data_IF_693103942104
#
_entry.id   IF_693103942104
#
_cell.length_a   1.000
_cell.length_b   1.000
_cell.length_c   1.000
_cell.angle_alpha   90.00
_cell.angle_beta   90.00
_cell.angle_gamma   90.00
#
_symmetry.space_group_name_H-M   'P 1'
#
loop_
_entity.id
_entity.type
_entity.pdbx_description
1 polymer ?
#
# COMPACT_ATOMS: atom_id res chain seq x y z
N UNK A 1 -18.61 5.97 -19.48
CA UNK A 1 -18.24 4.36 -18.85
C UNK A 1 -17.27 3.95 -18.73
N UNK A 2 -16.14 4.36 -17.48
CA UNK A 2 -14.68 4.02 -17.63
C UNK A 2 -14.54 2.78 -16.90
N UNK A 3 -13.64 2.32 -17.60
CA UNK A 3 -13.16 0.74 -16.28
C UNK A 3 -12.33 0.86 -15.11
N UNK A 4 -13.17 1.15 -14.46
CA UNK A 4 -12.84 0.44 -12.95
C UNK A 4 -13.40 -1.03 -12.14
N UNK A 5 -14.53 -1.42 -13.78
CA UNK A 5 -14.86 -2.70 -13.62
C UNK A 5 -14.20 -4.04 -13.69
N UNK A 6 -12.90 -4.05 -13.37
CA UNK A 6 -12.45 -5.38 -13.72
C UNK A 6 -12.12 -6.19 -12.85
N UNK A 7 -12.86 -5.70 -11.30
CA UNK A 7 -12.27 -6.76 -10.35
C UNK A 7 -13.61 -7.29 -9.64
N UNK A 8 -14.76 -6.50 -9.77
CA UNK A 8 -15.82 -7.16 -8.77
C UNK A 8 -16.97 -7.61 -9.84
N UNK A 9 -16.89 -7.31 -11.85
CA UNK A 9 -17.41 -8.24 -12.39
C UNK A 9 -17.08 -9.17 -12.72
N UNK A 10 -16.43 -9.55 -12.55
CA UNK A 10 -15.74 -11.35 -12.24
C UNK A 10 -17.24 -12.31 -11.52
N UNK A 11 -17.90 -11.56 -10.36
CA UNK A 11 -18.40 -12.47 -9.96
C UNK A 11 -20.11 -12.21 -10.19
N UNK A 12 -19.88 -12.16 -11.19
CA UNK A 12 -21.53 -12.30 -12.29
C UNK A 12 -21.99 -13.58 -12.40
N UNK A 13 -20.58 -13.93 -12.93
CA UNK A 13 -20.76 -15.58 -14.07
C UNK A 13 -19.77 -16.65 -13.21
N UNK A 14 -20.56 -17.74 -13.09
CA UNK A 14 -20.32 -18.77 -12.09
C UNK A 14 -18.77 -19.90 -12.63
N UNK A 15 -18.55 -19.27 -13.90
CA UNK A 15 -17.51 -20.42 -13.92
C UNK A 15 -15.61 -19.98 -14.35
N UNK A 16 -15.70 -18.62 -14.13
CA UNK A 16 -14.26 -17.94 -14.39
C UNK A 16 -13.59 -17.28 -13.04
N UNK A 17 -12.60 -18.33 -12.50
CA UNK A 17 -12.19 -17.80 -11.34
C UNK A 17 -10.96 -17.22 -11.29
N UNK A 18 -11.17 -15.89 -11.39
CA UNK A 18 -9.54 -15.22 -11.36
C UNK A 18 -9.79 -14.81 -9.85
N UNK A 19 -8.28 -15.26 -9.07
CA UNK A 19 -8.01 -15.07 -8.00
C UNK A 19 -8.03 -13.88 -7.52
N UNK A 20 -8.53 -12.76 -6.22
CA UNK A 20 -8.69 -11.77 -5.82
C UNK A 20 -6.88 -11.40 -5.70
N UNK A 21 -6.48 -11.01 -6.69
CA UNK A 21 -5.19 -10.41 -6.90
C UNK A 21 -5.08 -8.93 -6.69
N UNK A 22 -5.50 -8.40 -6.15
CA UNK A 22 -5.31 -6.99 -5.93
C UNK A 22 -4.00 -6.70 -4.56
N UNK A 23 -3.29 -6.52 -4.58
CA UNK A 23 -2.10 -6.34 -3.58
C UNK A 23 -1.58 -5.09 -3.81
N UNK A 24 -1.94 -4.55 -2.78
CA UNK A 24 -1.59 -3.13 -1.97
C UNK A 24 -0.29 -3.47 -1.55
N UNK A 25 0.90 -2.26 -1.09
CA UNK A 25 1.80 -1.92 -0.51
C UNK A 25 1.47 -1.37 0.39
N UNK A 26 1.81 -1.86 1.49
CA UNK A 26 1.49 -1.93 2.96
C UNK A 26 2.40 -0.20 3.82
N UNK A 27 1.14 0.28 3.76
CA UNK A 27 1.82 2.13 4.53
C UNK A 27 3.24 1.75 5.52
N UNK A 28 3.31 0.72 6.40
CA UNK A 28 4.05 0.57 6.99
C UNK A 28 5.61 0.44 6.59
N UNK A 29 5.90 0.04 5.01
CA UNK A 29 7.07 0.21 4.36
C UNK A 29 7.31 1.72 4.05
N UNK A 30 6.56 2.34 3.85
CA UNK A 30 7.12 3.94 3.71
C UNK A 30 7.00 4.66 4.24
N UNK A 31 6.83 4.58 5.94
CA UNK A 31 7.50 4.82 6.84
C UNK A 31 8.64 4.49 7.46
N UNK A 32 8.81 3.60 7.30
CA UNK A 32 10.10 2.77 7.86
C UNK A 32 11.70 3.34 6.85
N UNK A 33 11.28 2.98 5.67
CA UNK A 33 12.16 3.51 4.70
C UNK A 33 12.55 5.29 4.64
N UNK A 34 11.46 6.19 4.89
CA UNK A 34 11.47 7.51 4.83
C UNK A 34 12.06 7.78 6.68
N UNK A 35 12.00 7.10 7.88
CA UNK A 35 12.51 7.44 8.56
C UNK A 35 13.94 7.32 9.12
N UNK A 36 14.35 6.11 7.90
CA UNK A 36 15.96 5.71 8.26
C UNK A 36 16.38 6.40 7.20
N UNK A 37 16.10 7.17 6.07
CA UNK A 37 16.75 8.03 4.63
C UNK A 37 17.14 9.38 6.18
N UNK A 38 16.47 9.69 6.79
CA UNK A 38 16.62 11.09 7.48
C UNK A 38 17.35 10.77 8.25
N UNK A 39 17.38 9.51 9.52
CA UNK A 39 17.92 9.60 10.75
C UNK A 39 19.29 8.46 10.82
N UNK A 40 19.63 7.97 9.74
CA UNK A 40 20.92 6.94 9.55
C UNK A 40 21.71 6.46 8.75
N UNK A 41 22.69 6.11 8.59
CA UNK A 41 24.11 6.14 7.43
C UNK A 41 24.08 4.74 6.74
N UNK A 42 23.15 4.23 7.53
CA UNK A 42 22.24 2.31 6.83
C UNK A 42 21.13 2.71 6.01
N UNK A 43 20.61 2.95 5.16
CA UNK A 43 19.30 2.71 4.42
C UNK A 43 19.17 1.16 4.54
N UNK A 44 17.68 0.84 4.94
CA UNK A 44 17.21 -0.55 4.90
C UNK A 44 17.55 -0.75 3.52
N UNK A 45 18.47 -2.16 3.31
CA UNK A 45 18.80 -2.52 2.46
C UNK A 45 17.79 -3.20 1.55
N UNK A 46 18.02 -3.00 0.62
CA UNK A 46 17.26 -4.37 -0.77
C UNK A 46 17.08 -5.72 0.03
N UNK A 47 18.50 -6.03 -0.07
CA UNK A 47 18.54 -7.42 1.31
C UNK A 47 17.67 -7.81 2.29
N UNK A 48 17.70 -6.64 2.89
CA UNK A 48 16.38 -6.84 4.33
C UNK A 48 15.07 -6.57 4.17
N UNK A 49 14.54 -5.86 3.22
CA UNK A 49 13.19 -5.93 2.68
C UNK A 49 13.39 -7.43 1.58
N UNK A 50 13.74 -7.80 1.28
CA UNK A 50 13.72 -9.07 0.43
C UNK A 50 13.74 -10.13 1.50
N UNK A 51 14.33 -10.28 2.83
CA UNK A 51 14.45 -10.97 3.87
C UNK A 51 12.97 -10.81 5.14
N UNK A 52 12.59 -9.88 5.08
CA UNK A 52 11.47 -8.86 5.50
C UNK A 52 9.70 -9.98 4.55
N UNK A 53 10.28 -9.81 2.82
CA UNK A 53 9.19 -10.69 2.12
C UNK A 53 8.95 -11.80 2.83
N UNK A 54 10.63 -12.51 2.78
CA UNK A 54 10.44 -14.67 2.81
C UNK A 54 9.83 -14.27 4.06
N UNK A 55 10.54 -13.65 5.20
CA UNK A 55 9.78 -14.13 7.02
C UNK A 55 8.00 -14.10 7.05
N UNK A 56 8.00 -13.22 6.32
CA UNK A 56 6.40 -12.30 6.35
C UNK A 56 5.79 -13.12 5.45
N UNK A 57 6.32 -14.08 4.48
CA UNK A 57 5.15 -15.09 3.82
C UNK A 57 5.12 -16.20 4.46
N UNK A 58 6.09 -16.85 4.84
CA UNK A 58 6.86 -18.01 5.73
C UNK A 58 5.73 -18.17 6.92
N UNK A 59 5.63 -17.04 7.73
CA UNK A 59 4.88 -16.89 9.25
C UNK A 59 3.53 -16.87 8.65
N UNK A 60 2.97 -16.09 7.65
CA UNK A 60 1.85 -16.02 7.25
C UNK A 60 0.99 -17.53 6.85
N UNK A 61 1.76 -17.90 6.05
CA UNK A 61 1.64 -19.34 5.63
C UNK A 61 1.35 -20.57 6.67
N UNK A 62 2.76 -20.51 7.75
CA UNK A 62 2.00 -20.93 8.75
C UNK A 62 1.18 -20.68 9.65
N UNK A 63 0.58 -19.87 10.09
CA UNK A 63 -0.39 -18.97 10.61
C UNK A 63 -1.29 -19.51 9.91
N UNK A 64 -2.04 -19.08 8.80
CA UNK A 64 -3.24 -19.73 7.76
C UNK A 64 -3.19 -21.16 7.72
N UNK A 65 -2.25 -21.94 7.81
CA UNK A 65 -2.34 -23.52 7.36
C UNK A 65 -2.77 -24.41 8.72
N UNK A 66 -2.22 -23.52 9.92
CA UNK A 66 -2.16 -23.97 11.34
C UNK A 66 -3.40 -23.78 11.71
N UNK A 67 -4.59 -22.43 10.94
CA UNK A 67 -5.78 -22.01 11.53
C UNK A 67 -5.14 -20.90 13.08
N UNK A 68 -3.78 -20.35 13.13
CA UNK A 68 -3.38 -19.47 14.37
C UNK A 68 -4.29 -18.43 14.08
N UNK A 69 -4.18 -17.76 12.71
CA UNK A 69 -4.98 -16.65 11.72
C UNK A 69 -6.40 -16.72 12.64
N UNK A 70 -7.37 -17.41 13.02
CA UNK A 70 -8.67 -17.64 13.41
C UNK A 70 -8.54 -17.20 14.33
N UNK A 71 -7.28 -18.01 15.55
CA UNK A 71 -7.78 -17.70 16.80
C UNK A 71 -6.84 -16.25 17.39
N UNK A 72 -6.36 -15.66 16.27
CA UNK A 72 -5.78 -14.48 16.64
C UNK A 72 -6.59 -13.31 16.22
N UNK A 73 -7.15 -13.52 14.90
CA UNK A 73 -8.48 -12.54 14.85
C UNK A 73 -9.46 -12.59 16.03
N UNK A 74 -9.57 -13.55 17.15
CA UNK A 74 -10.59 -12.79 18.04
C UNK A 74 -10.19 -11.83 19.07
N UNK A 75 -8.58 -11.35 19.41
CA UNK A 75 -8.30 -10.27 19.32
C UNK A 75 -8.37 -9.12 18.83
N UNK A 76 -8.57 -9.25 17.46
CA UNK A 76 -9.25 -7.86 16.84
C UNK A 76 -10.16 -7.56 16.50
N UNK A 77 -10.82 -7.30 17.90
CA UNK A 77 -12.34 -6.71 18.39
C UNK A 77 -12.30 -5.11 17.19
N UNK A 78 -13.49 -4.95 16.68
CA UNK A 78 -14.10 -3.83 15.48
C UNK A 78 -13.56 -2.95 16.20
N UNK A 79 -13.04 -2.31 17.80
CA UNK A 79 -12.65 -1.30 18.04
C UNK A 79 -11.27 -0.83 17.86
N UNK A 80 -10.12 -2.06 17.85
CA UNK A 80 -8.81 -2.43 17.41
C UNK A 80 -8.57 -1.98 16.02
N UNK A 81 -9.47 -2.58 15.18
CA UNK A 81 -9.13 -2.61 13.93
C UNK A 81 -9.98 -0.83 13.55
N UNK A 82 -10.78 -0.59 13.85
CA UNK A 82 -10.92 0.54 13.63
C UNK A 82 -9.90 2.07 14.03
N UNK A 83 -9.20 1.42 15.17
CA UNK A 83 -8.14 2.13 16.03
C UNK A 83 -6.92 2.02 14.82
N UNK A 84 -6.84 0.82 14.31
CA UNK A 84 -5.50 0.48 13.74
C UNK A 84 -5.75 1.56 12.52
N UNK A 85 -7.08 1.59 11.64
CA UNK A 85 -7.50 2.22 10.70
C UNK A 85 -7.30 3.66 10.84
N UNK A 86 -7.66 4.20 11.51
CA UNK A 86 -7.67 5.81 12.05
C UNK A 86 -6.03 6.32 12.48
N UNK A 87 -5.55 5.32 12.67
CA UNK A 87 -3.92 5.53 12.93
C UNK A 87 -3.17 5.16 11.51
N UNK A 88 -3.60 4.69 10.95
CA UNK A 88 -2.90 4.48 9.41
C UNK A 88 -3.21 5.80 8.85
N UNK A 89 -4.34 5.94 9.08
CA UNK A 89 -5.25 7.27 8.15
C UNK A 89 -4.21 8.61 8.82
N UNK A 90 -4.09 8.54 9.67
CA UNK A 90 -3.45 9.83 10.38
C UNK A 90 -1.91 10.37 10.04
N UNK A 91 -1.26 8.51 9.75
CA UNK A 91 0.11 8.26 9.74
C UNK A 91 0.72 9.22 8.08
N UNK A 92 -0.34 9.03 6.88
CA UNK A 92 -0.15 8.82 5.72
C UNK A 92 -0.57 10.20 5.34
N UNK A 93 -1.56 11.11 5.91
CA UNK A 93 -2.13 12.72 6.39
C UNK A 93 -0.52 13.34 6.43
N UNK A 94 0.02 13.42 7.91
CA UNK A 94 1.23 13.60 8.25
C UNK A 94 2.37 13.57 7.11
N UNK A 95 2.53 12.46 6.49
CA UNK A 95 3.52 11.98 5.26
C UNK A 95 2.86 13.12 4.20
N UNK A 96 1.47 13.15 3.38
CA UNK A 96 1.27 13.82 2.82
C UNK A 96 1.57 15.48 2.93
N UNK A 97 1.90 16.09 4.47
CA UNK A 97 1.81 17.05 4.78
C UNK A 97 3.55 17.09 4.56
N UNK A 98 4.28 16.19 5.04
CA UNK A 98 5.65 16.63 4.94
C UNK A 98 5.85 16.94 3.60
N UNK A 99 5.42 15.61 2.59
CA UNK A 99 5.78 16.16 1.00
C UNK A 99 5.28 17.52 0.91
N UNK A 100 4.27 18.10 1.19
CA UNK A 100 3.72 19.52 0.57
C UNK A 100 4.61 20.25 1.75
N UNK A 101 5.01 20.24 2.55
CA UNK A 101 6.14 21.23 3.22
C UNK A 101 7.18 21.34 2.96
N UNK A 102 8.06 20.27 2.54
CA UNK A 102 9.38 20.13 1.54
C UNK A 102 9.41 21.30 0.39
N UNK A 103 10.43 22.13 0.71
CA UNK A 103 10.46 22.80 -0.79
C UNK A 103 11.04 22.43 -1.86
N UNK A 104 11.42 21.21 -1.79
CA UNK A 104 12.19 20.67 -3.18
C UNK A 104 11.06 19.71 -3.77
N UNK A 105 10.62 20.32 -5.15
CA UNK A 105 9.53 19.44 -5.94
C UNK A 105 9.74 18.54 -6.34
N UNK A 106 10.69 18.04 -6.91
CA UNK A 106 11.48 16.57 -7.67
C UNK A 106 12.80 15.87 -6.23
N UNK A 107 12.59 14.77 -5.96
CA UNK A 107 13.74 14.04 -4.97
C UNK A 107 15.19 14.01 -5.96
N UNK A 108 14.95 14.03 -6.87
CA UNK A 108 16.25 13.95 -8.00
C UNK A 108 17.22 15.51 -8.37
N UNK A 109 16.08 16.44 -7.84
CA UNK A 109 16.80 17.97 -8.19
C UNK A 109 16.69 19.32 -7.00
N UNK A 110 17.98 19.06 -6.05
CA UNK A 110 17.38 19.20 -4.42
C UNK A 110 17.32 21.02 -4.92
N UNK A 111 17.80 21.58 -6.23
CA UNK A 111 18.26 22.78 -5.77
C UNK A 111 17.07 23.76 -6.83
N UNK A 112 16.02 22.91 -7.54
CA UNK A 112 14.92 23.87 -7.73
C UNK A 112 14.19 23.99 -6.83
N UNK A 113 13.85 25.14 -6.55
CA UNK A 113 13.05 25.94 -6.03
C UNK A 113 12.31 27.09 -6.37
N UNK A 114 10.87 26.21 -6.77
CA UNK A 114 9.87 27.42 -7.46
C UNK A 114 9.33 28.24 -6.54
N UNK A 115 9.36 29.23 -6.34
CA UNK A 115 8.45 30.12 -5.86
C UNK A 115 8.08 31.47 -6.59
N UNK A 116 6.35 31.60 -6.13
CA UNK A 116 5.68 32.41 -6.62
C UNK A 116 5.37 33.48 -5.51
N UNK A 117 5.66 34.63 -5.53
CA UNK A 117 5.14 35.58 -4.88
C UNK A 117 5.89 35.43 -3.27
N UNK A 118 7.06 34.24 -3.32
CA UNK A 118 7.29 33.91 -1.75
C UNK A 118 7.34 32.96 -1.30
N UNK A 119 6.19 32.72 -1.96
CA UNK A 119 5.49 31.19 -1.52
C UNK A 119 6.04 30.10 -1.94
N UNK A 120 6.52 28.87 -1.36
CA UNK A 120 6.72 27.95 -2.68
C UNK A 120 5.86 27.34 -3.45
N UNK A 121 6.01 26.65 -4.64
CA UNK A 121 5.23 26.29 -5.49
C UNK A 121 4.30 25.09 -4.74
N UNK A 122 4.92 24.17 -3.77
CA UNK A 122 4.70 23.24 -3.22
C UNK A 122 3.38 23.02 -2.52
N UNK A 123 3.50 23.91 -1.60
CA UNK A 123 2.29 24.45 -0.97
C UNK A 123 1.02 24.79 -1.20
N UNK A 124 1.23 25.59 -2.48
CA UNK A 124 -0.31 25.65 -3.44
C UNK A 124 -0.29 24.77 -4.22
N UNK A 125 0.07 23.81 -4.70
CA UNK A 125 0.10 22.76 -5.63
C UNK A 125 -0.63 21.88 -4.66
N UNK A 126 -0.36 21.62 -3.34
CA UNK A 126 -1.00 20.53 -2.23
C UNK A 126 -1.93 20.76 -1.69
N UNK A 127 -2.37 22.70 -1.30
CA UNK A 127 -3.28 22.99 -0.85
C UNK A 127 -4.29 22.88 -2.00
N UNK A 128 -3.94 23.55 -3.16
CA UNK A 128 -5.40 23.33 -4.24
C UNK A 128 -5.78 21.59 -4.91
N UNK A 129 -4.54 20.54 -4.17
CA UNK A 129 -4.92 19.50 -4.43
C UNK A 129 -5.45 18.78 -3.61
N UNK A 130 -5.42 19.23 -2.12
CA UNK A 130 -6.66 18.77 -1.17
C UNK A 130 -7.72 19.61 -1.13
N UNK A 131 -8.05 20.54 -1.62
CA UNK A 131 -9.46 21.39 -2.02
C UNK A 131 -9.81 20.41 -3.24
N UNK A 132 -9.10 20.07 -4.01
CA UNK A 132 -9.93 19.58 -5.17
C UNK A 132 -10.45 17.69 -4.61
N UNK A 133 -9.42 17.29 -3.63
CA UNK A 133 -9.97 16.08 -2.75
C UNK A 133 -10.94 16.17 -2.30
N UNK A 134 -11.04 17.62 -1.60
CA UNK A 134 -12.75 17.20 -1.06
C UNK A 134 -13.69 17.91 -1.55
N UNK A 135 -13.63 18.36 -2.79
CA UNK A 135 -14.64 18.66 -3.54
C UNK A 135 -15.33 17.32 -4.18
N UNK A 136 -14.07 16.83 -4.72
CA UNK A 136 -14.35 15.85 -5.36
C UNK A 136 -14.72 14.15 -4.78
N UNK A 137 -14.47 14.06 -3.41
CA UNK A 137 -15.11 12.98 -2.42
C UNK A 137 -16.39 12.72 -2.73
N UNK A 138 -17.03 13.75 -2.76
CA UNK A 138 -18.81 13.17 -2.72
C UNK A 138 -19.33 12.86 -3.94
N UNK A 139 -18.17 12.76 -5.22
CA UNK A 139 -18.51 12.77 -7.14
C UNK A 139 -18.59 11.27 -7.02
N UNK A 140 -19.36 10.60 -7.32
CA UNK A 140 -19.85 9.34 -8.03
C UNK A 140 -18.92 9.03 -9.60
N UNK A 141 -18.64 10.45 -10.18
CA UNK A 141 -18.83 10.36 -11.79
C UNK A 141 -16.76 10.14 -11.78
N UNK A 142 -16.34 10.94 -11.03
CA UNK A 142 -14.49 10.83 -11.10
C UNK A 142 -13.87 10.05 -9.84
N UNK A 143 -13.68 9.32 -9.61
CA UNK A 143 -12.57 9.32 -8.02
C UNK A 143 -11.97 9.93 -7.67
N UNK A 144 -11.58 10.41 -6.53
CA UNK A 144 -10.62 11.81 -6.47
C UNK A 144 -9.42 11.61 -6.98
N UNK A 145 -9.15 10.61 -6.51
CA UNK A 145 -7.52 9.72 -6.58
C UNK A 145 -7.25 9.76 -7.84
N UNK A 146 -7.86 9.19 -8.95
CA UNK A 146 -7.49 9.39 -10.38
C UNK A 146 -7.36 10.68 -10.93
N UNK A 147 -7.96 11.88 -10.33
CA UNK A 147 -8.15 13.42 -10.75
C UNK A 147 -6.52 13.75 -10.10
N UNK A 148 -6.86 13.16 -8.67
CA UNK A 148 -5.47 14.20 -8.03
C UNK A 148 -3.57 13.52 -8.39
N UNK A 149 -3.94 12.29 -8.77
CA UNK A 149 -2.94 11.69 -9.37
C UNK A 149 -2.74 11.66 -11.27
N UNK A 150 -3.50 12.40 -11.46
CA UNK A 150 -3.23 12.66 -12.88
C UNK A 150 -2.96 14.10 -13.58
N UNK A 151 -3.34 15.05 -12.38
CA UNK A 151 -2.92 16.09 -12.39
C UNK A 151 -1.83 16.71 -11.94
N UNK A 152 -1.56 15.48 -11.01
CA UNK A 152 -0.08 15.53 -10.34
C UNK A 152 0.98 15.07 -10.94
N UNK A 153 0.40 14.41 -12.16
CA UNK A 153 1.29 13.57 -13.14
C UNK A 153 1.86 14.47 -14.15
N UNK A 154 0.87 15.19 -14.94
CA UNK A 154 0.93 16.48 -15.47
C UNK A 154 1.80 17.69 -15.07
N UNK A 155 1.06 18.19 -13.92
CA UNK A 155 2.24 18.80 -13.87
C UNK A 155 3.51 18.67 -13.05
N UNK A 156 3.73 17.73 -12.79
CA UNK A 156 5.26 17.15 -12.36
C UNK A 156 5.99 17.40 -14.01
N UNK A 157 5.56 16.83 -15.11
CA UNK A 157 6.24 16.92 -16.62
C UNK A 157 6.47 18.67 -16.83
N UNK A 158 5.20 19.17 -16.58
CA UNK A 158 5.35 20.40 -17.16
C UNK A 158 6.13 21.55 -15.73
N UNK A 159 6.73 20.66 -14.93
CA UNK A 159 7.75 21.29 -13.89
C UNK A 159 8.92 20.83 -14.39
N UNK A 160 9.23 19.99 -15.67
CA UNK A 160 10.62 19.53 -16.11
C UNK A 160 10.68 18.15 -15.44
N UNK A 161 9.71 17.13 -14.39
CA UNK A 161 10.64 16.04 -13.52
C UNK A 161 11.07 15.07 -14.77
N UNK A 162 10.67 15.15 -16.24
CA UNK A 162 11.80 14.47 -17.25
C UNK A 162 12.76 15.05 -17.69
N UNK A 163 13.40 16.42 -17.29
CA UNK A 163 14.66 16.76 -18.07
C UNK A 163 15.68 16.02 -17.70
N UNK A 164 16.00 15.24 -17.02
CA UNK A 164 17.24 14.66 -16.61
C UNK A 164 17.27 13.05 -16.36
N UNK A 165 15.82 12.98 -16.98
CA UNK A 165 15.73 11.03 -16.88
C UNK A 165 15.74 10.71 -18.09
N UNK A 166 16.37 9.88 -18.36
CA UNK A 166 16.92 8.59 -19.68
C UNK A 166 15.57 7.49 -19.73
N UNK A 167 14.50 8.00 -20.48
CA UNK A 167 13.86 7.01 -20.56
C UNK A 167 14.04 5.73 -21.57
N UNK A 168 14.38 4.65 -20.60
CA UNK A 168 14.87 3.30 -21.42
C UNK A 168 13.17 2.65 -21.46
N UNK A 169 12.83 2.35 -22.32
CA UNK A 169 11.78 1.16 -22.53
C UNK A 169 12.15 -0.15 -22.33
N UNK A 170 11.73 -0.65 -20.93
CA UNK A 170 12.09 -1.96 -20.97
C UNK A 170 12.07 -2.18 -19.57
N UNK A 171 11.68 -3.63 -19.42
CA UNK A 171 11.39 -4.02 -17.90
C UNK A 171 12.83 -3.98 -17.63
N UNK A 172 12.21 -3.46 -16.37
CA UNK A 172 13.34 -3.45 -15.28
C UNK A 172 14.25 -4.93 -14.64
N UNK A 173 15.32 -5.05 -14.92
CA UNK A 173 15.79 -6.20 -14.75
C UNK A 173 15.89 -6.71 -13.15
N UNK A 174 14.61 -8.23 -13.50
CA UNK A 174 14.63 -8.33 -11.65
C UNK A 174 16.23 -9.04 -11.53
N UNK A 175 16.57 -8.58 -10.26
CA UNK A 175 17.36 -8.42 -9.34
C UNK A 175 17.51 -9.07 -7.81
N UNK A 176 17.86 -10.50 -8.08
CA UNK A 176 17.70 -11.20 -7.23
C UNK A 176 18.73 -11.06 -5.99
N UNK A 177 18.04 -10.92 -4.70
CA UNK A 177 19.06 -10.30 -4.00
C UNK A 177 19.03 -11.83 -3.02
N UNK A 178 19.98 -12.18 -2.32
CA UNK A 178 20.21 -13.04 -1.15
C UNK A 178 20.88 -12.49 -0.10
N UNK A 179 19.35 -12.84 1.08
CA UNK A 179 19.67 -12.00 2.17
C UNK A 179 20.68 -12.48 3.23
N UNK A 180 21.70 -11.81 4.05
CA UNK A 180 22.43 -12.65 4.74
C UNK A 180 21.21 -13.01 6.09
N UNK A 181 22.65 -14.01 7.30
CA UNK A 181 21.61 -13.94 8.11
C UNK A 181 21.26 -12.35 9.13
N UNK A 182 22.09 -11.53 9.03
CA UNK A 182 21.71 -10.67 9.88
C UNK A 182 20.78 -9.67 9.23
N UNK A 183 20.31 -9.82 7.95
CA UNK A 183 19.60 -9.30 6.98
C UNK A 183 18.00 -9.94 7.58
N UNK A 184 17.85 -11.11 7.74
CA UNK A 184 16.77 -11.54 8.29
C UNK A 184 16.45 -11.39 9.46
N UNK A 185 17.68 -11.02 10.65
CA UNK A 185 17.42 -10.65 11.96
C UNK A 185 16.65 -9.65 12.14
N UNK A 186 17.79 -8.58 11.21
CA UNK A 186 16.59 -7.20 10.86
C UNK A 186 15.40 -6.85 11.25
N UNK A 187 15.79 -8.09 9.41
CA UNK A 187 13.95 -7.89 8.73
C UNK A 187 12.76 -8.30 9.84
N UNK A 188 12.94 -9.25 10.52
CA UNK A 188 12.20 -9.93 11.44
C UNK A 188 12.04 -8.70 13.10
N UNK A 189 12.85 -8.50 13.38
CA UNK A 189 12.39 -7.15 14.40
C UNK A 189 12.48 -5.98 14.23
N UNK A 190 13.14 -5.47 12.85
CA UNK A 190 12.23 -3.80 12.41
C UNK A 190 10.85 -4.01 11.41
N UNK A 191 10.92 -5.27 10.76
CA UNK A 191 9.64 -5.50 10.02
C UNK A 191 8.64 -5.88 10.25
N UNK A 192 8.92 -7.47 10.12
CA UNK A 192 8.17 -8.50 10.24
C UNK A 192 7.25 -8.48 11.77
N UNK A 193 7.75 -7.83 12.74
CA UNK A 193 6.95 -8.11 14.28
C UNK A 193 6.04 -6.82 14.11
N UNK A 194 6.20 -6.30 13.87
CA UNK A 194 5.07 -4.72 13.65
C UNK A 194 3.99 -4.89 12.05
N UNK A 195 4.69 -5.63 11.31
CA UNK A 195 3.94 -6.09 10.13
C UNK A 195 2.89 -6.81 9.94
N UNK A 196 2.79 -7.61 11.13
CA UNK A 196 2.06 -8.93 11.56
C UNK A 196 0.76 -8.56 12.05
N UNK A 197 0.88 -7.09 13.17
CA UNK A 197 -0.60 -6.51 13.50
C UNK A 197 -1.33 -5.80 12.74
N UNK A 198 -0.66 -5.25 11.82
CA UNK A 198 -1.46 -4.37 10.86
C UNK A 198 -2.07 -5.34 9.68
N UNK A 199 -1.20 -6.14 9.35
CA UNK A 199 -1.39 -6.94 8.07
C UNK A 199 -3.10 -8.04 8.33
N UNK A 200 -2.82 -8.34 9.61
CA UNK A 200 -4.13 -8.94 10.01
C UNK A 200 -5.18 -8.01 10.21
N UNK A 201 -4.87 -7.13 10.99
CA UNK A 201 -6.04 -5.84 10.77
C UNK A 201 -6.69 -5.03 10.31
N UNK A 202 -5.70 -5.03 8.43
CA UNK A 202 -6.26 -4.45 8.05
C UNK A 202 -6.18 -5.15 6.59
N UNK A 203 -6.16 -6.38 6.47
CA UNK A 203 -5.72 -6.83 4.79
C UNK A 203 -6.66 -8.09 4.97
N UNK A 204 -6.75 -8.84 5.82
CA UNK A 204 -7.20 -10.22 6.35
C UNK A 204 -8.72 -9.83 6.97
N UNK A 205 -8.22 -9.35 8.07
CA UNK A 205 -9.91 -9.03 8.55
C UNK A 205 -10.77 -7.69 8.66
N UNK A 206 -9.98 -6.80 8.07
CA UNK A 206 -10.70 -5.99 7.23
C UNK A 206 -11.20 -5.80 5.79
N UNK A 207 -10.50 -6.88 5.41
CA UNK A 207 -10.74 -7.29 3.84
C UNK A 207 -12.26 -8.21 3.53
N UNK A 208 -11.78 -9.29 4.82
CA UNK A 208 -13.38 -10.04 5.10
C UNK A 208 -14.28 -9.60 5.56
N UNK A 209 -14.36 -8.52 6.16
CA UNK A 209 -15.54 -7.55 6.82
C UNK A 209 -15.64 -6.76 5.90
N UNK A 210 -15.00 -6.45 5.18
CA UNK A 210 -15.61 -5.50 4.32
C UNK A 210 -16.29 -6.23 2.72
N UNK A 211 -15.77 -7.40 2.61
CA UNK A 211 -16.30 -8.72 1.84
C UNK A 211 -17.84 -8.61 2.52
N UNK A 212 -18.00 -9.01 3.47
CA UNK A 212 -19.16 -9.60 4.00
C UNK A 212 -20.44 -8.28 4.02
N UNK A 213 -19.67 -7.01 3.99
CA UNK A 213 -20.46 -5.71 4.51
C UNK A 213 -20.96 -5.45 2.69
N UNK A 214 -20.31 -5.96 1.88
CA UNK A 214 -20.76 -5.15 0.59
C UNK A 214 -21.48 -6.00 -0.11
N UNK A 215 -21.34 -7.59 0.23
CA UNK A 215 -21.96 -8.85 -0.72
C UNK A 215 -22.81 -9.79 0.03
N UNK A 216 -22.86 -9.31 1.76
CA UNK A 216 -23.26 -10.32 2.38
C UNK A 216 -22.53 -11.46 3.06
N UNK A 217 -23.24 -12.28 3.65
CA UNK A 217 -22.85 -13.83 4.01
C UNK A 217 -23.53 -14.79 2.73
N UNK A 218 -22.64 -15.60 2.08
CA UNK A 218 -23.71 -16.54 1.47
C UNK A 218 -22.39 -17.16 0.34
N UNK A 219 -22.64 -17.70 -0.50
CA UNK A 219 -22.13 -18.19 -1.56
C UNK A 219 -20.79 -17.27 -2.09
N UNK A 220 -21.17 -16.06 -2.71
CA UNK A 220 -20.17 -14.94 -3.20
C UNK A 220 -19.10 -14.60 -2.11
N UNK A 221 -19.70 -15.04 -0.73
CA UNK A 221 -18.02 -14.86 0.29
C UNK A 221 -17.50 -15.68 0.79
N UNK A 222 -17.94 -16.74 0.53
CA UNK A 222 -17.65 -18.14 1.34
C UNK A 222 -15.59 -18.58 0.89
N UNK A 223 -15.41 -17.72 0.27
CA UNK A 223 -13.96 -17.98 -0.03
C UNK A 223 -12.93 -16.22 0.88
N UNK A 224 -14.01 -15.84 1.19
CA UNK A 224 -12.96 -14.12 1.55
C UNK A 224 -12.96 -14.55 3.11
N UNK A 225 -12.39 -15.73 3.10
CA UNK A 225 -11.37 -16.34 4.83
C UNK A 225 -10.35 -15.71 5.67
N UNK A 226 -10.33 -15.30 6.65
CA UNK A 226 -9.20 -14.74 6.91
C UNK A 226 -7.76 -16.15 6.58
N UNK A 227 -8.40 -17.38 6.31
CA UNK A 227 -6.94 -18.62 5.93
C UNK A 227 -6.84 -18.28 4.64
N UNK A 228 -7.81 -18.04 3.69
CA UNK A 228 -7.59 -17.87 2.45
C UNK A 228 -7.05 -16.06 2.06
N UNK A 229 -6.94 -15.28 2.77
CA UNK A 229 -6.50 -14.35 2.30
C UNK A 229 -4.99 -14.02 2.83
N UNK A 230 -4.76 -14.90 3.82
CA UNK A 230 -3.32 -15.47 4.42
C UNK A 230 -2.41 -16.26 3.74
N UNK A 231 -3.17 -17.02 3.25
CA UNK A 231 -2.80 -18.48 2.75
C UNK A 231 -2.05 -17.85 0.97
N UNK A 232 -2.65 -16.38 0.51
CA UNK A 232 -2.74 -16.16 -0.68
C UNK A 232 -1.99 -15.61 -0.26
N UNK A 233 -1.77 -14.63 0.54
CA UNK A 233 -0.46 -13.58 0.38
C UNK A 233 0.84 -14.24 1.02
N UNK A 234 0.88 -15.18 1.85
CA UNK A 234 2.13 -15.93 2.09
C UNK A 234 2.53 -16.83 1.01
N UNK A 235 2.12 -17.21 0.17
CA UNK A 235 2.53 -17.88 -0.76
C UNK A 235 3.56 -16.91 -2.14
N UNK A 236 2.16 -15.66 -2.13
CA UNK A 236 2.76 -14.81 -3.23
C UNK A 236 4.39 -13.56 -2.65
N UNK A 237 4.24 -13.19 -1.46
CA UNK A 237 5.00 -12.65 -0.47
C UNK A 237 6.32 -13.23 -0.32
N UNK A 238 6.24 -14.83 -0.07
CA UNK A 238 7.09 -15.54 0.44
C UNK A 238 8.19 -16.26 -1.28
N UNK A 239 7.08 -16.48 -1.96
CA UNK A 239 7.57 -16.48 -3.27
C UNK A 239 8.77 -15.93 -4.14
N UNK A 240 7.99 -14.05 -4.03
CA UNK A 240 8.16 -12.98 -4.72
C UNK A 240 9.93 -12.88 -3.67
N UNK A 241 9.58 -12.70 -2.31
CA UNK A 241 10.57 -12.16 -1.26
C UNK A 241 10.80 -10.61 -1.80
N UNK A 242 10.07 -10.19 -2.13
CA UNK A 242 9.89 -8.77 -2.49
C UNK A 242 9.33 -8.11 -1.11
N UNK A 243 8.87 -6.56 -1.19
CA UNK A 243 8.17 -5.75 -0.02
C UNK A 243 6.73 -6.53 0.06
N UNK A 244 6.66 -6.73 1.51
CA UNK A 244 4.98 -7.29 1.89
C UNK A 244 3.91 -6.48 1.05
N UNK A 245 2.96 -7.09 0.15
CA UNK A 245 2.16 -6.80 -0.64
C UNK A 245 1.01 -7.51 0.07
N UNK A 246 -0.18 -6.94 0.52
CA UNK A 246 -1.57 -7.28 1.14
C UNK A 246 -2.97 -6.75 0.19
N UNK A 247 -3.99 -7.67 0.83
CA UNK A 247 -5.03 -7.80 -0.24
C UNK A 247 -5.76 -6.13 0.08
N UNK A 248 -6.24 -5.46 -0.68
CA UNK A 248 -6.58 -3.80 -0.34
C UNK A 248 -8.11 -4.23 -0.50
N UNK A 249 -8.85 -3.67 0.57
CA UNK A 249 -9.93 -3.55 0.45
C UNK A 249 -10.43 -2.29 0.44
N UNK A 250 -9.96 -1.08 -0.09
CA UNK A 250 -10.29 -0.28 -1.30
C UNK A 250 -10.71 -0.22 -2.48
N UNK A 251 -9.94 -1.55 -3.48
CA UNK A 251 -10.89 -1.61 -3.99
C UNK A 251 -11.95 -2.65 -3.90
N UNK A 252 -12.53 -2.79 -3.73
CA UNK A 252 -13.73 -3.49 -2.96
C UNK A 252 -15.04 -2.07 -3.25
N UNK A 253 -14.58 -1.46 -1.79
CA UNK A 253 -15.29 -0.50 -1.24
C UNK A 253 -15.74 0.61 -2.65
N UNK A 254 -14.64 0.62 -3.57
CA UNK A 254 -15.28 1.72 -4.86
C UNK A 254 -16.13 1.45 -5.57
N UNK A 255 -16.98 0.50 -5.24
CA UNK A 255 -18.51 0.19 -6.11
C UNK A 255 -19.35 0.96 -6.01
#
# INVERSE_FOLDING_TARGET
MCSSAFVCGSYRKPHHFLPMLIFCLSPLDILLHERLCIYESNPISLPIMAAAGIIFGVVLLLMSLTGLIDWLAKFFTKAIMRGIQLGLGFILINKGIGFIACPQLFIQQPDTTISLGGIPINIMIGVLGGIITLLLLSSKRFPAALVVVSAGFVIGILFGALNNISLTLGPTPIQFYRPTYDDFANALFLLVILQIPLTLGNAVMGTTDTCYTLFGKGNLTEKATYRAFGTSMGLVIGAIGGMPVCHGAGGLAAH
#
